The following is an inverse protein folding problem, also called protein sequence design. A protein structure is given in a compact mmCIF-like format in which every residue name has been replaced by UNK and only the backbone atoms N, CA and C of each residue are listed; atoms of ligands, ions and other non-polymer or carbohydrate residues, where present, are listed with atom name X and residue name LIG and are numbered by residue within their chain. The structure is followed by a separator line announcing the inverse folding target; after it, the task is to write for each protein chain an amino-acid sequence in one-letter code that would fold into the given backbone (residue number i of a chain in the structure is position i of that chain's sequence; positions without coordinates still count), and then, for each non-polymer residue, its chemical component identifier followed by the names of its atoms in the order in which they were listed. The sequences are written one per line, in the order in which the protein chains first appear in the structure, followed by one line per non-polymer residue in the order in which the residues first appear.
data_IF_162609919236
#
_entry.id   IF_162609919236
#
_cell.length_a   1.000
_cell.length_b   1.000
_cell.length_c   1.000
_cell.angle_alpha   90.00
_cell.angle_beta   90.00
_cell.angle_gamma   90.00
#
_symmetry.space_group_name_H-M   'P 1'
#
loop_
_entity.id
_entity.type
_entity.pdbx_description
1 polymer ?
#
# COMPACT_ATOMS: atom_id res chain seq x y z
N UNK A 1 -11.26 3.24 3.70
CA UNK A 1 -10.97 4.61 2.82
C UNK A 1 -11.93 5.51 2.15
N UNK A 2 -13.44 5.16 1.50
CA UNK A 2 -14.56 6.34 1.77
C UNK A 2 -14.21 6.98 2.81
N UNK A 3 -14.74 5.86 3.62
CA UNK A 3 -15.12 6.81 5.52
C UNK A 3 -14.00 7.37 5.99
N UNK A 4 -12.85 8.15 5.54
CA UNK A 4 -11.87 8.57 5.52
C UNK A 4 -11.37 9.82 5.17
N UNK A 5 -12.58 10.35 3.88
CA UNK A 5 -12.38 11.02 3.43
C UNK A 5 -11.70 11.44 1.91
N UNK A 6 -10.57 9.97 1.76
CA UNK A 6 -9.71 9.87 1.30
C UNK A 6 -10.31 9.35 -0.40
N UNK A 7 -9.26 9.98 -1.42
CA UNK A 7 -9.73 9.81 -2.39
C UNK A 7 -8.76 8.92 -3.86
N UNK A 8 -9.01 7.35 -3.77
CA UNK A 8 -8.08 6.88 -3.95
C UNK A 8 -7.32 7.21 -5.35
N UNK A 9 -8.45 7.14 -6.46
CA UNK A 9 -8.37 7.56 -7.78
C UNK A 9 -6.99 8.62 -7.95
N UNK A 10 -7.44 9.83 -6.82
CA UNK A 10 -6.22 10.96 -7.27
C UNK A 10 -4.46 10.72 -6.57
N UNK A 11 -4.83 9.74 -5.48
CA UNK A 11 -3.58 9.28 -4.80
C UNK A 11 -2.72 8.43 -6.09
N UNK A 12 -3.59 7.24 -6.82
CA UNK A 12 -3.14 6.91 -7.84
C UNK A 12 -2.70 7.37 -9.12
N UNK A 13 -3.22 8.70 -9.30
CA UNK A 13 -2.79 9.77 -10.56
C UNK A 13 -1.57 10.57 -10.22
N UNK A 14 -1.90 10.77 -8.77
CA UNK A 14 -0.63 11.51 -8.28
C UNK A 14 0.65 10.61 -8.22
N UNK A 15 0.61 8.77 -8.03
CA UNK A 15 1.40 8.25 -7.95
C UNK A 15 1.99 7.84 -6.11
N UNK A 16 0.98 8.38 -5.54
CA UNK A 16 1.60 8.73 -3.90
C UNK A 16 0.96 7.47 -3.67
N UNK A 17 1.02 6.37 -4.05
CA UNK A 17 0.28 5.20 -3.30
C UNK A 17 0.77 4.61 -1.68
N UNK A 18 2.23 5.82 -1.71
CA UNK A 18 3.06 5.28 0.02
C UNK A 18 1.99 5.92 1.19
N UNK A 19 1.83 7.40 0.77
CA UNK A 19 0.68 8.19 1.76
C UNK A 19 -1.01 7.65 1.87
N UNK A 20 -0.98 7.27 0.69
CA UNK A 20 -2.33 6.85 0.94
C UNK A 20 -2.55 5.51 1.80
N UNK A 21 -1.91 4.56 1.26
CA UNK A 21 -1.35 3.36 2.65
C UNK A 21 -0.47 3.79 4.03
N UNK A 22 -0.29 4.87 4.17
CA UNK A 22 -0.10 5.17 5.22
C UNK A 22 -1.24 5.75 6.27
N UNK A 23 -1.88 6.51 5.70
CA UNK A 23 -3.26 7.15 6.19
C UNK A 23 -4.22 6.33 6.46
N UNK A 24 -4.33 5.03 5.97
CA UNK A 24 -5.60 3.95 5.90
C UNK A 24 -4.62 3.10 6.99
N UNK A 25 -3.38 2.93 7.34
CA UNK A 25 -2.62 1.93 8.02
C UNK A 25 -2.33 0.64 7.57
N UNK A 26 -2.66 0.37 6.38
CA UNK A 26 -2.27 -0.54 5.22
C UNK A 26 -0.89 -0.64 4.84
N UNK A 27 -0.21 0.20 4.94
CA UNK A 27 1.51 -0.20 4.16
C UNK A 27 2.34 -0.96 5.42
N UNK A 28 2.56 -2.26 4.53
CA UNK A 28 3.62 -3.08 5.07
C UNK A 28 4.95 -2.59 4.64
N UNK A 29 5.39 -2.40 6.04
CA UNK A 29 7.09 -1.75 6.41
C UNK A 29 7.61 -2.57 6.59
N UNK A 30 8.60 -3.06 6.37
CA UNK A 30 9.70 -4.44 6.43
C UNK A 30 10.66 -3.88 6.62
N UNK A 31 12.04 -4.11 7.75
CA UNK A 31 13.50 -3.14 8.46
C UNK A 31 14.24 -4.50 6.34
N UNK A 32 15.58 -4.09 6.59
CA UNK A 32 16.57 -4.10 5.63
C UNK A 32 16.33 -5.75 5.95
N UNK A 33 16.40 -6.82 4.44
CA UNK A 33 16.42 -8.17 4.54
C UNK A 33 17.27 -8.77 3.47
N UNK A 34 18.57 -8.41 3.42
CA UNK A 34 19.29 -8.75 3.17
C UNK A 34 19.57 -9.81 1.83
N UNK A 35 18.20 -9.94 1.11
CA UNK A 35 18.34 -10.30 0.03
C UNK A 35 17.06 -9.42 -0.86
N UNK A 36 17.10 -10.02 -2.27
CA UNK A 36 16.16 -9.33 -3.18
C UNK A 36 15.74 -10.52 -4.29
N UNK A 37 14.69 -10.65 -3.82
CA UNK A 37 14.02 -12.15 -4.78
C UNK A 37 13.11 -11.14 -5.74
N UNK A 38 12.79 -10.12 -5.65
CA UNK A 38 11.23 -9.20 -6.35
C UNK A 38 9.76 -9.51 -5.49
N UNK A 39 9.10 -9.05 -5.62
CA UNK A 39 7.85 -9.29 -5.17
C UNK A 39 7.29 -10.10 -5.32
N UNK A 40 5.90 -10.30 -4.50
CA UNK A 40 4.90 -11.41 -3.79
C UNK A 40 3.58 -10.80 -3.88
N UNK A 41 2.60 -11.28 -4.27
CA UNK A 41 1.43 -10.74 -4.00
C UNK A 41 0.81 -11.79 -3.67
N UNK A 42 0.05 -11.92 -2.28
CA UNK A 42 -0.78 -13.19 -1.88
C UNK A 42 -2.21 -12.51 -1.73
N UNK A 43 -3.02 -13.53 -2.45
CA UNK A 43 -4.44 -12.81 -2.23
C UNK A 43 -5.44 -14.21 -0.96
N UNK A 44 -5.58 -14.02 -0.01
CA UNK A 44 -6.63 -14.90 0.47
C UNK A 44 -8.08 -15.00 0.25
N UNK A 45 -8.75 -16.79 -0.59
CA UNK A 45 -10.18 -16.46 -0.36
C UNK A 45 -11.01 -17.47 -0.20
N UNK A 46 -12.27 -17.30 0.67
CA UNK A 46 -12.91 -18.31 1.33
C UNK A 46 -13.42 -19.87 0.37
#
# INVERSE_FOLDING_TARGET
MKAQGLQPQAYLDNNDATTFFEATRDLLQLGPKLTNVNDIRVILVD
#
